data_IF_347471115240
#
_entry.id   IF_347471115240
#
_cell.length_a   1.000
_cell.length_b   1.000
_cell.length_c   1.000
_cell.angle_alpha   90.00
_cell.angle_beta   90.00
_cell.angle_gamma   90.00
#
_symmetry.space_group_name_H-M   'P 1'
#
loop_
_entity.id
_entity.type
_entity.pdbx_description
1 polymer ?
#
# COMPACT_ATOMS: atom_id res chain seq x y z
N UNK A 1 10.46 -9.15 6.69
CA UNK A 1 10.55 -8.64 8.01
C UNK A 1 10.86 -7.20 8.03
N UNK A 2 12.35 -6.65 7.15
CA UNK A 2 12.22 -5.34 7.98
C UNK A 2 11.92 -4.04 7.86
N UNK A 3 10.65 -4.18 6.83
CA UNK A 3 9.68 -3.06 6.83
C UNK A 3 8.74 -2.87 7.47
N UNK A 4 8.38 -4.13 8.23
CA UNK A 4 7.25 -4.25 9.53
C UNK A 4 8.24 -3.65 10.72
N UNK A 5 9.16 -4.01 11.06
CA UNK A 5 10.10 -3.78 11.73
C UNK A 5 10.66 -1.94 11.58
N UNK A 6 11.13 -1.22 10.98
CA UNK A 6 10.90 -0.01 9.95
C UNK A 6 10.36 0.37 10.61
N UNK A 7 8.56 0.36 10.07
CA UNK A 7 7.45 0.98 10.44
C UNK A 7 7.27 1.14 11.88
N UNK A 8 7.29 0.06 12.81
CA UNK A 8 7.44 -0.54 13.98
C UNK A 8 8.35 0.65 14.73
N UNK A 9 9.67 1.04 14.27
CA UNK A 9 10.34 1.80 14.70
C UNK A 9 9.91 3.04 14.82
N UNK A 10 9.48 3.51 13.97
CA UNK A 10 9.00 5.21 13.77
C UNK A 10 8.25 5.11 13.68
N UNK A 11 6.73 4.64 13.83
CA UNK A 11 5.71 4.75 13.66
C UNK A 11 4.56 4.46 15.00
N UNK A 12 3.90 4.97 15.82
CA UNK A 12 2.64 4.24 16.64
C UNK A 12 2.00 2.89 15.95
N UNK A 13 2.02 2.07 17.46
CA UNK A 13 1.62 0.76 16.87
C UNK A 13 0.46 0.87 16.44
N UNK A 14 -0.66 1.57 16.08
CA UNK A 14 -1.76 1.66 15.32
C UNK A 14 -1.63 1.92 13.41
N UNK A 15 -0.41 2.63 13.68
CA UNK A 15 -0.42 2.69 12.12
C UNK A 15 0.83 1.99 11.77
N UNK A 16 0.83 0.40 12.21
CA UNK A 16 1.68 -0.87 11.80
C UNK A 16 0.94 -1.08 10.78
N UNK A 17 1.34 -1.40 9.37
CA UNK A 17 0.36 -1.70 7.97
C UNK A 17 0.34 -3.25 8.28
N UNK A 18 -0.74 -3.40 8.11
CA UNK A 18 -1.68 -5.05 8.16
C UNK A 18 -0.94 -6.08 7.16
N UNK A 19 -1.49 -5.52 5.35
CA UNK A 19 -0.88 -6.12 4.69
C UNK A 19 -0.02 -5.50 4.05
N UNK A 20 1.30 -5.78 3.19
CA UNK A 20 1.99 -4.96 2.17
C UNK A 20 1.79 -5.90 1.04
N UNK A 21 1.90 -4.93 -0.29
CA UNK A 21 1.93 -5.45 -1.84
C UNK A 21 2.54 -4.55 -2.44
N UNK A 22 3.43 -5.36 -3.24
CA UNK A 22 4.45 -4.45 -3.90
C UNK A 22 3.50 -4.64 -5.38
N UNK A 23 3.33 -3.55 -5.79
CA UNK A 23 2.88 -3.17 -6.87
C UNK A 23 4.05 -2.81 -8.12
N UNK A 24 4.22 -3.23 -9.30
CA UNK A 24 5.25 -3.04 -9.90
C UNK A 24 5.24 -1.33 -10.95
N UNK A 25 3.67 -1.47 -11.04
CA UNK A 25 3.46 -0.22 -11.62
C UNK A 25 2.37 0.48 -10.35
N UNK A 26 2.17 2.19 -10.11
CA UNK A 26 1.35 2.90 -9.43
C UNK A 26 0.26 3.08 -10.53
N UNK A 27 -0.79 3.00 -10.54
CA UNK A 27 -1.65 3.57 -11.55
C UNK A 27 -1.88 5.27 -11.70
N UNK A 28 -1.24 5.53 -12.83
CA UNK A 28 -1.08 7.44 -12.44
C UNK A 28 -2.09 7.54 -13.35
N UNK A 29 -2.56 9.08 -12.96
CA UNK A 29 -3.29 9.89 -14.07
C UNK A 29 -2.49 10.01 -15.14
N UNK A 30 -2.61 10.86 -16.37
CA UNK A 30 -1.81 11.21 -17.39
C UNK A 30 -1.32 12.97 -16.80
N UNK A 31 -1.54 13.12 -15.64
CA UNK A 31 -0.69 14.06 -15.11
C UNK A 31 0.43 13.49 -13.71
N UNK A 32 0.47 12.08 -13.28
CA UNK A 32 1.28 11.62 -12.98
C UNK A 32 0.98 11.41 -11.47
N UNK A 33 -0.35 11.78 -10.87
CA UNK A 33 -1.66 11.68 -9.66
C UNK A 33 -1.26 10.22 -9.61
N UNK A 34 -1.36 9.34 -8.35
CA UNK A 34 -1.53 8.32 -7.67
C UNK A 34 -3.38 8.55 -8.09
N UNK A 35 -4.01 7.75 -8.94
CA UNK A 35 -5.39 7.27 -8.37
C UNK A 35 -6.07 6.47 -7.79
N UNK A 36 -6.16 6.88 -6.47
CA UNK A 36 -6.42 6.13 -5.38
C UNK A 36 -7.71 5.19 -5.43
N UNK A 37 -8.79 5.74 -6.15
CA UNK A 37 -10.09 5.15 -6.52
C UNK A 37 -9.62 3.96 -7.10
N UNK A 38 -8.47 3.60 -8.29
CA UNK A 38 -8.17 1.84 -8.57
C UNK A 38 -7.20 1.37 -7.54
N UNK A 39 -6.29 1.87 -6.66
CA UNK A 39 -5.88 1.42 -5.57
C UNK A 39 -6.50 0.83 -4.79
N UNK A 40 -7.60 1.65 -4.51
CA UNK A 40 -9.06 1.20 -3.49
C UNK A 40 -9.56 -0.21 -4.02
N UNK A 41 -9.92 0.18 -4.99
CA UNK A 41 -10.73 -1.29 -5.78
C UNK A 41 -10.00 -2.55 -6.16
N UNK A 42 -8.48 -2.57 -6.36
CA UNK A 42 -7.38 -3.42 -6.43
C UNK A 42 -7.55 -3.93 -4.59
N UNK A 43 -7.46 -2.96 -3.65
CA UNK A 43 -7.41 -3.25 -2.03
C UNK A 43 -8.84 -4.41 -2.30
N UNK A 44 -10.18 -3.41 -2.19
CA UNK A 44 -11.10 -4.74 -2.60
C UNK A 44 -11.59 -5.39 -3.24
N UNK A 45 -10.44 -5.96 -4.75
CA UNK A 45 -10.89 -7.16 -5.07
C UNK A 45 -9.91 -8.30 -4.96
N UNK A 46 -8.60 -7.59 -4.36
CA UNK A 46 -7.32 -8.83 -4.60
C UNK A 46 -6.85 -8.31 -2.81
N UNK A 47 -7.67 -9.33 -2.18
CA UNK A 47 -6.71 -9.96 -0.72
C UNK A 47 -6.50 -11.62 -1.20
N UNK A 48 -5.73 -11.54 -1.86
CA UNK A 48 -5.70 -13.34 -2.76
C UNK A 48 -4.74 -13.57 -3.84
N UNK A 49 -3.53 -12.67 -3.54
CA UNK A 49 -2.86 -13.81 -4.24
C UNK A 49 -1.03 -13.90 -3.32
#
# INVERSE_FOLDING_TARGET
LELKNFVKNRLAKHCYPREIEFLSELPLTVTGKVIRKQLKARAATGAGV
#
